data_IF_548414005298
#
_entry.id   IF_548414005298
#
_cell.length_a   1.000
_cell.length_b   1.000
_cell.length_c   1.000
_cell.angle_alpha   90.00
_cell.angle_beta   90.00
_cell.angle_gamma   90.00
#
_symmetry.space_group_name_H-M   'P 1'
#
loop_
_entity.id
_entity.type
_entity.pdbx_description
1 polymer ?
#
# COMPACT_ATOMS: atom_id res chain seq x y z
N UNK A 1 41.24 -63.02 17.52
CA UNK A 1 40.83 -64.15 18.46
C UNK A 1 39.87 -63.46 18.96
N UNK A 2 38.39 -63.91 19.30
CA UNK A 2 37.60 -65.08 18.83
C UNK A 2 36.84 -65.08 18.47
N UNK A 3 36.04 -66.22 17.70
CA UNK A 3 34.42 -66.31 17.34
C UNK A 3 33.99 -67.27 18.22
N UNK A 4 32.95 -66.88 18.79
CA UNK A 4 31.91 -67.98 19.07
C UNK A 4 30.95 -67.82 18.65
N UNK A 5 30.46 -69.03 17.56
CA UNK A 5 28.96 -69.27 17.37
C UNK A 5 28.19 -69.56 18.59
N UNK A 6 26.75 -69.31 18.69
CA UNK A 6 25.55 -69.98 18.99
C UNK A 6 24.53 -70.24 17.55
N UNK A 7 24.38 -71.59 17.64
CA UNK A 7 23.00 -72.21 16.48
C UNK A 7 22.49 -72.62 17.50
N UNK A 8 21.35 -72.31 17.06
CA UNK A 8 19.96 -73.51 17.29
C UNK A 8 19.39 -72.41 18.30
N UNK A 9 18.33 -71.89 17.79
CA UNK A 9 16.27 -72.27 18.29
C UNK A 9 15.63 -71.01 17.58
N UNK A 10 15.82 -70.67 16.44
CA UNK A 10 15.17 -69.68 16.10
C UNK A 10 13.75 -70.19 14.97
N UNK A 11 13.85 -71.64 14.92
CA UNK A 11 12.26 -71.35 14.04
C UNK A 11 11.13 -72.51 14.39
N UNK A 12 11.19 -72.79 15.58
CA UNK A 12 9.74 -73.07 16.40
C UNK A 12 8.57 -71.82 16.46
N UNK A 13 9.35 -70.83 17.27
CA UNK A 13 8.21 -69.39 17.66
C UNK A 13 7.96 -68.89 16.42
N UNK A 14 8.57 -68.95 15.33
CA UNK A 14 7.99 -68.05 14.17
C UNK A 14 6.78 -69.03 13.72
N UNK A 15 6.39 -70.29 13.91
CA UNK A 15 5.12 -70.93 13.09
C UNK A 15 4.05 -70.23 13.80
N UNK A 16 4.45 -70.05 15.28
CA UNK A 16 3.27 -70.19 16.32
C UNK A 16 2.71 -68.50 16.11
N UNK A 17 3.56 -67.33 15.94
CA UNK A 17 3.33 -66.00 15.30
C UNK A 17 2.75 -65.69 14.53
N UNK A 18 2.95 -66.08 13.21
CA UNK A 18 2.55 -66.31 11.99
C UNK A 18 0.85 -66.71 11.73
N UNK A 19 0.43 -67.69 12.65
CA UNK A 19 -1.03 -67.99 12.44
C UNK A 19 -1.87 -67.22 13.15
N UNK A 20 -1.42 -66.49 14.18
CA UNK A 20 -2.07 -65.46 15.03
C UNK A 20 -2.39 -64.63 14.29
N UNK A 21 -1.08 -63.92 13.73
CA UNK A 21 -1.35 -62.44 12.75
C UNK A 21 -2.75 -62.39 11.52
N UNK A 22 -2.67 -63.58 11.55
CA UNK A 22 -3.64 -63.97 10.09
C UNK A 22 -4.96 -64.05 10.28
N UNK A 23 -5.04 -64.75 12.18
CA UNK A 23 -6.26 -64.98 12.26
C UNK A 23 -6.97 -63.49 12.85
N UNK A 24 -5.74 -62.51 13.15
CA UNK A 24 -6.53 -61.16 13.73
C UNK A 24 -6.31 -60.20 12.41
N UNK A 25 -5.89 -60.68 11.29
CA UNK A 25 -5.48 -59.44 10.03
C UNK A 25 -7.21 -59.59 9.75
N UNK A 26 -8.07 -60.73 9.27
CA UNK A 26 -8.93 -60.92 9.20
C UNK A 26 -10.07 -60.89 9.57
N UNK A 27 -10.27 -60.34 10.86
CA UNK A 27 -11.00 -60.04 11.81
C UNK A 27 -10.76 -57.90 11.87
N UNK A 28 -9.56 -57.33 11.59
CA UNK A 28 -9.60 -56.42 11.68
C UNK A 28 -9.99 -55.93 10.42
N UNK A 29 -9.64 -56.63 9.17
CA UNK A 29 -10.35 -56.06 7.97
C UNK A 29 -11.95 -56.01 7.39
N UNK A 30 -12.66 -57.10 8.30
CA UNK A 30 -14.17 -57.06 8.61
C UNK A 30 -14.74 -55.78 9.34
N UNK A 31 -14.10 -55.99 10.45
CA UNK A 31 -14.32 -54.99 10.83
C UNK A 31 -14.31 -53.30 10.20
N UNK A 32 -13.16 -53.17 9.84
CA UNK A 32 -12.46 -52.07 9.23
C UNK A 32 -13.38 -51.30 8.19
N UNK A 33 -13.93 -52.57 7.49
CA UNK A 33 -14.54 -52.40 6.12
C UNK A 33 -15.94 -52.05 6.07
N UNK A 34 -16.72 -52.37 7.54
CA UNK A 34 -17.65 -51.63 8.15
C UNK A 34 -18.15 -50.85 8.54
N UNK A 35 -16.74 -49.94 8.92
CA UNK A 35 -16.55 -48.89 9.85
C UNK A 35 -15.94 -47.76 8.04
N UNK A 36 -15.31 -48.25 7.50
CA UNK A 36 -15.11 -47.46 6.52
C UNK A 36 -16.51 -47.00 5.75
N UNK A 37 -16.99 -48.33 5.27
CA UNK A 37 -18.55 -48.10 4.54
C UNK A 37 -19.62 -47.21 5.93
N UNK A 38 -19.86 -47.26 6.73
CA UNK A 38 -20.27 -46.25 7.85
C UNK A 38 -19.74 -44.74 7.80
N UNK A 39 -18.57 -44.54 7.89
CA UNK A 39 -18.22 -43.71 7.47
C UNK A 39 -18.48 -42.87 6.20
N UNK A 40 -18.51 -43.53 4.96
CA UNK A 40 -18.73 -43.47 3.54
C UNK A 40 -20.17 -42.93 3.90
N UNK A 41 -20.70 -43.92 4.03
CA UNK A 41 -22.55 -43.77 4.53
C UNK A 41 -23.04 -42.18 4.82
N UNK A 42 -22.39 -41.58 6.18
CA UNK A 42 -22.48 -40.58 7.04
C UNK A 42 -21.47 -38.97 5.96
N UNK A 43 -20.57 -39.61 5.36
CA UNK A 43 -19.76 -38.22 4.42
C UNK A 43 -21.11 -38.26 3.04
N UNK A 44 -22.14 -39.32 2.78
CA UNK A 44 -22.95 -39.02 1.80
C UNK A 44 -24.32 -38.85 2.21
N UNK A 45 -24.47 -38.63 3.52
CA UNK A 45 -25.69 -38.41 4.26
C UNK A 45 -24.95 -36.70 4.87
N UNK A 46 -24.29 -36.32 5.06
CA UNK A 46 -24.00 -35.10 5.49
C UNK A 46 -23.63 -34.03 4.10
N UNK A 47 -23.59 -34.69 2.86
CA UNK A 47 -23.78 -33.97 2.21
C UNK A 47 -25.32 -33.84 1.30
N UNK A 48 -26.32 -33.94 1.73
CA UNK A 48 -27.26 -33.59 1.82
C UNK A 48 -28.24 -32.44 2.13
N UNK A 49 -27.57 -31.61 3.27
CA UNK A 49 -27.75 -30.65 3.87
C UNK A 49 -27.15 -29.56 3.98
N UNK A 50 -26.35 -28.78 3.06
CA UNK A 50 -25.95 -27.73 2.41
C UNK A 50 -27.70 -26.78 2.17
N UNK A 51 -28.20 -26.55 3.30
CA UNK A 51 -29.24 -25.49 2.61
C UNK A 51 -28.19 -24.68 2.01
N UNK A 52 -28.27 -24.26 0.23
CA UNK A 52 -28.23 -23.45 -0.53
C UNK A 52 -28.73 -22.56 0.19
N UNK A 53 -28.94 -21.12 1.27
CA UNK A 53 -29.37 -20.15 1.20
C UNK A 53 -28.97 -19.93 -0.40
N UNK A 54 -29.45 -19.97 -1.31
CA UNK A 54 -29.37 -18.99 -2.82
C UNK A 54 -29.35 -17.96 -2.64
N UNK A 55 -28.28 -17.44 -2.37
CA UNK A 55 -27.51 -16.03 -2.79
C UNK A 55 -27.50 -16.54 -4.59
N UNK A 56 -28.50 -16.11 -5.19
CA UNK A 56 -28.74 -15.74 -6.33
C UNK A 56 -27.85 -14.57 -6.63
N UNK A 57 -26.14 -14.53 -6.25
CA UNK A 57 -25.18 -13.80 -6.85
C UNK A 57 -24.88 -13.50 -7.96
N UNK A 58 -25.79 -12.00 -8.48
CA UNK A 58 -25.23 -11.81 -9.90
C UNK A 58 -24.33 -11.75 -10.09
N UNK A 59 -23.21 -11.88 -9.58
CA UNK A 59 -21.78 -11.76 -9.37
C UNK A 59 -21.55 -12.29 -10.52
N UNK A 60 -21.11 -11.42 -11.58
CA UNK A 60 -19.89 -12.00 -12.77
C UNK A 60 -18.54 -11.16 -12.58
N UNK A 61 -18.15 -10.45 -11.64
CA UNK A 61 -16.44 -10.23 -11.41
C UNK A 61 -16.68 -9.80 -10.25
N UNK A 62 -15.82 -10.44 -9.64
CA UNK A 62 -15.42 -10.02 -7.93
C UNK A 62 -13.41 -9.51 -8.49
N UNK A 63 -13.38 -8.69 -8.09
CA UNK A 63 -11.87 -7.09 -8.82
C UNK A 63 -11.39 -7.22 -7.11
N UNK A 64 -10.26 -7.64 -7.35
CA UNK A 64 -9.50 -7.33 -6.09
C UNK A 64 -8.42 -5.74 -6.47
N UNK A 65 -8.72 -5.28 -4.40
CA UNK A 65 -7.80 -3.73 -4.56
C UNK A 65 -6.99 -3.75 -3.55
N UNK A 66 -5.43 -3.34 -3.94
CA UNK A 66 -4.72 -3.35 -2.93
C UNK A 66 -4.63 -2.02 -2.08
N UNK A 67 -4.51 -2.05 -0.46
CA UNK A 67 -4.59 -0.83 0.11
C UNK A 67 -3.00 -1.01 0.83
N UNK A 68 -2.43 0.02 1.34
CA UNK A 68 -1.03 -0.38 2.34
C UNK A 68 -1.64 0.04 3.50
N UNK A 69 -2.42 1.08 3.47
CA UNK A 69 -3.21 1.82 4.65
C UNK A 69 -4.45 0.71 5.92
N UNK A 70 -4.04 0.96 7.13
CA UNK A 70 -5.12 0.67 7.95
C UNK A 70 -6.26 1.05 7.84
N UNK A 71 -7.47 0.06 7.86
CA UNK A 71 -8.79 0.31 7.67
C UNK A 71 -9.25 1.46 8.75
N UNK A 72 -8.89 1.96 9.62
CA UNK A 72 -9.28 3.68 9.38
C UNK A 72 -8.93 4.66 9.05
N UNK A 73 -7.75 4.57 8.27
CA UNK A 73 -7.51 5.40 7.32
C UNK A 73 -8.18 6.02 6.23
N UNK A 74 -8.44 7.27 5.98
CA UNK A 74 -8.59 7.79 4.98
C UNK A 74 -9.49 7.22 3.80
N UNK A 75 -8.01 6.65 3.28
CA UNK A 75 -7.65 6.09 1.91
C UNK A 75 -8.29 4.79 1.80
N UNK A 76 -8.42 3.80 2.95
CA UNK A 76 -8.71 2.72 2.95
C UNK A 76 -10.49 2.76 2.84
N UNK A 77 -11.00 4.02 4.13
CA UNK A 77 -12.52 3.94 4.51
C UNK A 77 -12.83 4.47 2.76
N UNK A 78 -11.87 5.57 1.61
CA UNK A 78 -12.52 5.89 0.29
C UNK A 78 -12.38 4.24 -0.76
N UNK A 79 -11.80 3.50 -0.21
CA UNK A 79 -11.41 2.16 -1.15
C UNK A 79 -12.81 1.58 -0.96
N UNK A 80 -13.17 1.42 0.27
CA UNK A 80 -14.49 0.46 0.94
C UNK A 80 -15.92 1.32 0.02
N UNK A 81 -15.96 2.39 0.35
CA UNK A 81 -16.82 3.71 -0.47
C UNK A 81 -16.99 3.26 -2.03
N UNK A 82 -15.77 3.37 -2.56
CA UNK A 82 -15.46 2.97 -3.63
C UNK A 82 -16.28 1.02 -4.03
N UNK A 83 -15.97 0.47 -3.65
CA UNK A 83 -16.30 -0.55 -3.52
C UNK A 83 -17.60 -0.81 -3.59
N UNK A 84 -18.57 -0.34 -2.22
CA UNK A 84 -19.99 -0.45 -2.28
C UNK A 84 -20.84 0.22 -3.41
N UNK A 85 -20.38 1.58 -3.81
CA UNK A 85 -20.63 2.66 -4.90
C UNK A 85 -20.73 1.76 -6.33
N UNK A 86 -19.35 0.84 -6.79
CA UNK A 86 -19.20 -0.11 -7.62
C UNK A 86 -19.95 -1.33 -7.91
N UNK A 87 -20.53 -2.12 -6.49
CA UNK A 87 -21.39 -3.13 -6.51
C UNK A 87 -23.08 -2.52 -6.53
N UNK A 88 -23.04 -1.37 -6.27
CA UNK A 88 -24.44 -0.82 -6.33
C UNK A 88 -24.96 -0.74 -7.87
N UNK A 89 -24.36 0.42 -8.75
CA UNK A 89 -24.25 0.50 -9.48
C UNK A 89 -24.33 -0.29 -10.51
N UNK A 90 -23.69 -1.28 -10.22
CA UNK A 90 -23.58 -2.11 -10.96
C UNK A 90 -24.96 -3.90 -10.86
N UNK A 91 -25.33 -3.39 -10.11
CA UNK A 91 -26.29 -3.80 -9.69
C UNK A 91 -25.92 -5.74 -9.56
N UNK A 92 -25.00 -5.63 -8.04
CA UNK A 92 -24.07 -6.14 -7.93
C UNK A 92 -23.37 -7.91 -8.61
N UNK A 93 -23.18 -7.16 -9.94
CA UNK A 93 -22.34 -7.83 -10.90
C UNK A 93 -20.85 -7.49 -11.12
N UNK A 94 -20.29 -6.67 -10.30
CA UNK A 94 -19.08 -6.34 -9.83
C UNK A 94 -19.22 -5.98 -8.36
N UNK A 95 -18.27 -7.06 -8.17
CA UNK A 95 -18.01 -7.03 -6.58
C UNK A 95 -16.42 -6.72 -6.61
N UNK A 96 -15.91 -5.41 -5.48
CA UNK A 96 -14.32 -5.30 -5.61
C UNK A 96 -14.39 -5.65 -3.75
N UNK A 97 -13.09 -6.01 -3.97
CA UNK A 97 -12.87 -7.23 -2.67
C UNK A 97 -11.32 -6.15 -2.07
N UNK A 98 -11.75 -4.93 -0.93
CA UNK A 98 -10.53 -3.98 -1.02
C UNK A 98 -9.66 -4.94 -0.15
N UNK A 99 -7.90 -5.11 0.11
CA UNK A 99 -7.37 -5.70 0.76
C UNK A 99 -6.56 -5.13 1.66
N UNK A 100 -6.95 -4.23 2.88
CA UNK A 100 -6.02 -2.95 3.84
C UNK A 100 -4.62 -4.03 4.18
N UNK A 101 -3.75 -2.91 4.93
CA UNK A 101 -2.45 -3.01 5.62
C UNK A 101 -1.35 -3.99 4.85
N UNK A 102 -1.47 -3.52 3.56
CA UNK A 102 -0.24 -4.59 2.33
C UNK A 102 -0.70 -5.91 2.49
N UNK A 103 -1.52 -6.76 2.89
CA UNK A 103 -2.22 -7.93 2.28
C UNK A 103 -1.80 -8.37 0.73
N UNK A 104 -1.95 -7.22 0.01
CA UNK A 104 -1.31 -8.22 -1.30
C UNK A 104 0.03 -7.72 -1.85
N UNK A 105 0.95 -6.93 -0.59
CA UNK A 105 2.00 -6.70 -0.71
C UNK A 105 2.53 -5.44 -0.89
N UNK A 106 3.72 -4.72 -0.48
CA UNK A 106 4.30 -3.12 -0.87
C UNK A 106 3.62 -2.58 -2.18
N UNK A 107 3.60 -1.24 -2.00
CA UNK A 107 2.92 -0.20 -3.01
C UNK A 107 3.86 -0.48 -4.28
N UNK A 108 5.44 -1.01 -4.36
CA UNK A 108 5.61 -1.35 -5.77
C UNK A 108 5.01 -3.01 -6.42
N UNK A 109 5.03 -3.50 -5.65
CA UNK A 109 4.84 -5.42 -5.60
C UNK A 109 3.30 -4.72 -6.19
N UNK A 110 2.25 -3.96 -5.66
CA UNK A 110 0.82 -4.46 -6.24
C UNK A 110 1.23 -3.43 -7.23
N UNK A 111 2.16 -2.48 -7.82
CA UNK A 111 2.02 -1.69 -9.07
C UNK A 111 1.83 -2.72 -9.84
N UNK A 112 3.15 -3.50 -9.61
CA UNK A 112 3.50 -4.52 -10.62
C UNK A 112 2.65 -5.31 -11.01
N UNK A 113 1.96 -6.18 -10.31
CA UNK A 113 0.72 -6.97 -10.32
C UNK A 113 -0.29 -6.47 -10.75
N UNK A 114 -0.57 -5.21 -10.67
CA UNK A 114 -1.77 -4.28 -11.27
C UNK A 114 -1.50 -4.33 -12.75
N UNK A 115 0.13 -4.12 -13.40
CA UNK A 115 0.47 -3.78 -14.45
C UNK A 115 0.42 -4.91 -15.75
N UNK A 116 -0.03 -6.05 -14.54
CA UNK A 116 -0.27 -7.27 -15.63
C UNK A 116 -1.34 -8.40 -14.93
N UNK A 117 -2.76 -7.61 -14.81
CA UNK A 117 -3.56 -7.88 -14.14
C UNK A 117 -4.01 -9.24 -13.01
N UNK A 118 -2.68 -9.20 -12.25
CA UNK A 118 -2.66 -10.17 -11.36
C UNK A 118 -3.55 -9.36 -10.02
N UNK A 119 -3.65 -7.98 -10.02
CA UNK A 119 -4.65 -7.55 -9.25
C UNK A 119 -5.23 -6.54 -9.69
N UNK A 120 -6.09 -5.87 -9.41
CA UNK A 120 -7.05 -5.10 -10.70
C UNK A 120 -7.25 -3.92 -9.99
N UNK A 121 -7.21 -3.55 -9.15
CA UNK A 121 -6.94 -1.74 -8.68
C UNK A 121 -5.76 -1.89 -7.46
N UNK A 122 -5.48 -0.70 -7.42
CA UNK A 122 -4.33 -0.06 -6.11
C UNK A 122 -4.43 1.28 -5.83
N UNK A 123 -4.64 1.78 -4.63
CA UNK A 123 -4.05 2.77 -4.41
C UNK A 123 -2.44 3.14 -4.14
N UNK A 124 -2.05 4.28 -4.72
CA UNK A 124 0.03 4.36 -5.19
C UNK A 124 0.14 5.36 -4.57
N UNK A 125 1.01 5.62 -3.93
CA UNK A 125 2.04 7.53 -3.84
C UNK A 125 2.40 7.40 -5.27
N UNK A 126 1.99 8.34 -6.03
CA UNK A 126 2.67 9.14 -7.11
C UNK A 126 4.48 8.80 -6.89
N UNK A 127 5.22 8.86 -6.10
CA UNK A 127 6.28 8.85 -5.89
C UNK A 127 6.71 7.77 -5.97
N UNK A 128 5.96 6.39 -5.94
CA UNK A 128 6.50 4.49 -6.37
C UNK A 128 6.18 4.66 -7.55
N UNK A 129 4.99 5.43 -8.24
CA UNK A 129 4.59 4.80 -9.95
C UNK A 129 5.33 5.93 -10.81
N UNK A 130 5.84 6.56 -10.55
CA UNK A 130 6.34 7.70 -11.26
C UNK A 130 7.81 7.42 -11.63
N UNK A 131 8.48 7.20 -11.20
CA UNK A 131 9.72 6.67 -11.52
C UNK A 131 10.21 5.94 -12.68
N UNK A 132 9.11 5.39 -13.76
CA UNK A 132 9.36 5.44 -14.91
C UNK A 132 9.61 6.68 -15.98
N UNK A 133 9.29 7.94 -15.20
CA UNK A 133 9.69 8.81 -16.32
C UNK A 133 8.69 9.31 -16.86
N UNK A 134 7.60 9.01 -15.97
CA UNK A 134 6.09 9.70 -16.36
C UNK A 134 6.29 11.11 -16.18
N UNK A 135 5.54 11.98 -16.53
CA UNK A 135 5.82 13.65 -16.59
C UNK A 135 4.88 13.97 -15.43
N UNK A 136 3.74 13.37 -14.76
CA UNK A 136 3.05 13.72 -13.65
C UNK A 136 4.35 13.62 -12.48
N UNK A 137 5.58 13.07 -12.65
CA UNK A 137 6.62 12.91 -11.84
C UNK A 137 6.73 14.67 -11.10
N UNK A 138 6.72 15.47 -12.37
CA UNK A 138 6.67 17.31 -11.99
C UNK A 138 6.05 17.48 -10.54
N UNK A 139 4.84 16.54 -10.43
CA UNK A 139 3.65 16.99 -9.84
C UNK A 139 4.30 17.02 -8.23
N UNK A 140 5.29 16.09 -8.35
CA UNK A 140 6.03 16.02 -6.45
C UNK A 140 7.21 16.96 -6.60
N UNK A 141 7.66 18.10 -7.42
CA UNK A 141 8.34 18.89 -6.74
C UNK A 141 8.47 19.60 -5.52
N UNK A 142 9.53 19.86 -5.05
CA UNK A 142 9.73 20.18 -3.51
C UNK A 142 9.07 21.96 -3.80
N UNK A 143 8.06 22.05 -2.93
CA UNK A 143 7.46 23.82 -2.97
C UNK A 143 6.63 24.20 -4.18
N UNK A 144 6.21 22.86 -4.70
CA UNK A 144 5.63 23.23 -5.96
C UNK A 144 4.64 24.35 -6.31
N UNK A 145 3.94 23.66 -4.61
CA UNK A 145 2.22 24.08 -4.60
C UNK A 145 2.59 25.20 -3.30
N UNK A 146 2.10 26.27 -3.52
CA UNK A 146 1.50 27.56 -2.57
C UNK A 146 0.71 27.00 -1.15
N UNK A 147 -0.05 25.66 -1.04
CA UNK A 147 -0.93 24.86 -0.96
C UNK A 147 -2.44 24.22 -0.83
N UNK A 148 -2.73 23.31 -0.52
CA UNK A 148 -3.33 22.01 -0.64
C UNK A 148 -4.57 22.71 -1.80
N UNK A 149 -4.91 23.76 -1.64
CA UNK A 149 -6.32 24.20 -2.80
C UNK A 149 -5.23 24.63 -3.72
N UNK A 150 -4.18 25.31 -3.83
CA UNK A 150 -3.89 25.06 -5.66
C UNK A 150 -3.42 24.11 -5.64
N UNK A 151 -2.98 23.08 -5.08
CA UNK A 151 -2.79 21.21 -5.43
C UNK A 151 -3.89 20.98 -6.30
N UNK A 152 -5.06 20.76 -5.50
CA UNK A 152 -6.18 20.47 -6.17
C UNK A 152 -7.05 21.32 -7.69
N UNK A 153 -6.74 22.26 -7.55
CA UNK A 153 -7.05 23.11 -8.59
C UNK A 153 -5.93 22.99 -10.25
N UNK A 154 -4.89 22.22 -9.72
CA UNK A 154 -3.82 21.63 -10.84
C UNK A 154 -4.63 20.44 -11.04
N UNK A 155 -4.69 19.12 -10.28
CA UNK A 155 -4.92 17.65 -10.14
C UNK A 155 -6.16 18.08 -10.63
N UNK A 156 -7.52 18.47 -10.85
CA UNK A 156 -9.09 18.53 -11.02
C UNK A 156 -9.06 19.42 -12.31
N UNK A 157 -8.12 19.63 -12.32
CA UNK A 157 -8.08 21.04 -13.99
C UNK A 157 -7.90 20.22 -14.80
N UNK A 158 -7.35 20.36 -16.05
CA UNK A 158 -6.71 19.47 -17.61
C UNK A 158 -5.61 18.81 -17.48
N UNK A 159 -4.30 19.66 -16.29
CA UNK A 159 -3.34 19.22 -16.15
C UNK A 159 -3.20 18.29 -15.03
N UNK A 160 -3.32 17.63 -14.27
CA UNK A 160 -3.59 16.83 -13.43
C UNK A 160 -4.97 15.46 -14.17
N UNK A 161 -5.95 16.02 -15.24
CA UNK A 161 -6.80 14.87 -15.21
C UNK A 161 -5.76 14.28 -16.54
N UNK A 162 -5.24 15.26 -17.41
CA UNK A 162 -3.99 14.48 -18.88
C UNK A 162 -2.92 13.57 -18.27
N UNK A 163 -2.79 13.72 -16.99
CA UNK A 163 -1.44 12.94 -16.26
C UNK A 163 -2.02 11.92 -15.88
N UNK A 164 -3.32 11.69 -15.70
CA UNK A 164 -3.98 10.23 -15.46
C UNK A 164 -3.43 9.10 -16.43
N UNK A 165 -3.40 9.32 -17.68
CA UNK A 165 -3.22 8.52 -19.19
C UNK A 165 -2.16 8.56 -19.12
N UNK A 166 -0.88 9.02 -18.04
CA UNK A 166 0.50 8.86 -18.15
C UNK A 166 1.15 7.42 -18.24
N UNK A 167 0.17 6.51 -17.32
CA UNK A 167 0.73 5.56 -16.93
C UNK A 167 -0.16 4.62 -17.93
N UNK A 168 -0.82 4.56 -18.66
CA UNK A 168 -0.76 3.51 -19.57
C UNK A 168 -0.08 2.29 -21.07
N UNK A 169 1.42 3.16 -20.89
CA UNK A 169 2.24 2.34 -21.62
C UNK A 169 2.82 1.00 -20.49
N UNK A 170 2.45 1.63 -19.27
CA UNK A 170 3.30 0.64 -18.12
C UNK A 170 1.90 -0.17 -17.64
N UNK A 171 0.57 -0.45 -18.50
CA UNK A 171 -0.58 -1.45 -18.41
C UNK A 171 -0.86 -1.06 -17.67
N UNK A 172 -1.28 0.34 -17.44
CA UNK A 172 -1.70 0.90 -15.64
C UNK A 172 -2.90 2.25 -16.19
N UNK A 173 -3.93 2.10 -15.27
CA UNK A 173 -4.76 3.55 -15.86
C UNK A 173 -5.19 4.41 -14.93
N UNK A 174 -4.80 5.43 -14.94
CA UNK A 174 -5.19 6.41 -13.78
C UNK A 174 -6.89 6.54 -13.10
N UNK A 175 -7.72 6.53 -12.27
CA UNK A 175 -8.86 6.76 -12.28
C UNK A 175 -8.86 8.13 -11.44
N UNK A 176 -8.36 8.26 -10.53
CA UNK A 176 -8.38 9.56 -9.93
C UNK A 176 -7.58 9.51 -8.56
N UNK A 177 -6.89 11.38 -8.42
CA UNK A 177 -5.93 11.48 -7.51
C UNK A 177 -6.59 11.50 -6.25
N UNK A 178 -5.64 11.08 -5.03
CA UNK A 178 -5.98 10.91 -3.34
C UNK A 178 -5.38 12.45 -3.01
N UNK A 179 -5.61 12.72 -1.59
CA UNK A 179 -5.13 13.41 -0.91
C UNK A 179 -3.73 12.77 -0.43
N UNK A 180 -2.50 13.17 -0.49
CA UNK A 180 -1.46 12.21 0.64
C UNK A 180 -0.92 13.56 1.38
N UNK A 181 -1.34 14.65 1.87
CA UNK A 181 -0.89 15.57 2.65
C UNK A 181 0.01 16.70 2.58
N UNK A 182 0.26 17.25 3.27
CA UNK A 182 2.37 17.69 2.85
C UNK A 182 2.89 16.73 3.52
N UNK A 183 3.95 16.29 3.46
CA UNK A 183 4.75 15.57 4.14
C UNK A 183 5.88 16.83 3.93
N UNK A 184 6.64 16.49 5.40
CA UNK A 184 7.38 16.75 6.42
C UNK A 184 8.22 16.01 7.60
N UNK A 185 9.76 16.40 7.34
CA UNK A 185 10.41 15.95 8.13
C UNK A 185 10.39 15.44 9.59
N UNK A 186 10.79 14.37 10.04
CA UNK A 186 10.68 13.80 11.29
C UNK A 186 12.35 12.98 11.73
N UNK A 187 12.27 13.37 13.14
CA UNK A 187 13.76 13.30 13.49
C UNK A 187 13.47 12.57 15.27
N UNK A 188 14.46 11.65 15.02
CA UNK A 188 14.94 10.73 16.53
C UNK A 188 16.01 12.28 17.40
N UNK A 189 17.06 12.44 17.13
CA UNK A 189 17.65 13.26 17.67
C UNK A 189 17.58 14.44 18.61
N UNK A 190 17.17 15.40 17.27
CA UNK A 190 16.94 16.87 17.63
C UNK A 190 16.12 17.54 16.84
N UNK A 191 15.35 18.64 16.87
CA UNK A 191 14.50 19.07 16.26
C UNK A 191 15.17 19.90 14.53
N UNK A 192 14.60 19.95 14.04
CA UNK A 192 15.17 20.66 12.27
C UNK A 192 14.32 22.34 12.16
N UNK A 193 15.11 22.60 12.32
CA UNK A 193 14.80 24.11 11.84
C UNK A 193 15.22 24.82 10.59
N UNK A 194 16.53 24.54 10.05
CA UNK A 194 17.19 24.71 8.87
C UNK A 194 17.90 23.10 7.68
N UNK A 195 18.42 23.04 7.03
CA UNK A 195 19.04 22.37 5.80
C UNK A 195 20.40 22.12 7.08
N UNK A 196 20.82 23.18 7.67
CA UNK A 196 21.72 22.40 8.31
C UNK A 196 21.95 21.24 9.24
N UNK A 197 20.71 21.36 9.61
CA UNK A 197 20.49 20.64 10.92
C UNK A 197 20.26 19.20 10.81
N UNK A 198 19.91 18.83 9.04
CA UNK A 198 19.65 18.22 8.18
C UNK A 198 20.84 17.11 7.92
N UNK A 199 22.25 18.03 7.91
CA UNK A 199 23.51 17.39 7.38
C UNK A 199 24.11 15.91 8.05
N UNK A 200 23.91 15.12 7.34
CA UNK A 200 24.70 13.41 7.75
C UNK A 200 23.92 13.00 8.06
N UNK A 201 22.74 13.16 8.48
CA UNK A 201 21.40 12.72 9.40
C UNK A 201 20.92 11.44 7.79
N UNK A 202 20.89 10.15 8.68
CA UNK A 202 20.56 9.57 7.27
C UNK A 202 18.74 9.36 7.83
N UNK A 203 18.02 9.94 6.64
CA UNK A 203 16.65 10.17 6.48
C UNK A 203 15.80 8.96 5.32
N UNK A 204 15.04 8.37 5.79
CA UNK A 204 14.47 7.24 5.32
C UNK A 204 13.59 8.48 4.21
N UNK A 205 13.52 7.95 2.88
CA UNK A 205 12.49 8.43 1.80
C UNK A 205 11.93 7.33 1.21
N UNK A 206 11.04 7.47 0.42
CA UNK A 206 9.98 6.75 -0.07
C UNK A 206 11.04 6.65 -1.31
N UNK A 207 10.67 4.90 -2.38
CA UNK A 207 11.45 4.53 -2.98
C UNK A 207 11.34 5.28 -4.58
N UNK A 208 11.70 6.29 -4.37
CA UNK A 208 12.00 7.53 -5.36
C UNK A 208 13.22 8.24 -5.62
N UNK A 209 13.81 8.43 -7.20
CA UNK A 209 15.02 9.17 -6.75
C UNK A 209 15.44 10.90 -6.62
N UNK A 210 13.54 11.25 -7.17
CA UNK A 210 13.83 12.78 -6.81
C UNK A 210 13.24 12.82 -5.22
N UNK A 211 12.64 12.35 -4.19
CA UNK A 211 13.48 12.16 -3.02
C UNK A 211 14.74 11.60 -2.49
N UNK A 212 14.91 10.76 -2.77
CA UNK A 212 16.53 11.04 -2.30
C UNK A 212 17.26 12.11 -2.79
N UNK A 213 17.17 12.61 -4.11
CA UNK A 213 17.83 13.67 -4.33
C UNK A 213 17.84 15.21 -3.62
N UNK A 214 16.03 15.10 -3.65
CA UNK A 214 15.71 16.31 -2.51
C UNK A 214 16.76 16.45 -1.13
N UNK A 215 16.60 14.74 -0.27
CA UNK A 215 17.12 14.59 0.92
C UNK A 215 18.77 15.41 0.92
N UNK A 216 19.46 14.66 -0.64
CA UNK A 216 20.85 14.90 -0.78
C UNK A 216 20.97 16.38 -0.96
N UNK A 217 20.24 17.18 -1.42
CA UNK A 217 20.05 18.55 -2.19
C UNK A 217 20.50 19.34 -0.54
N UNK A 218 19.69 19.23 0.78
CA UNK A 218 19.73 19.23 2.36
C UNK A 218 20.46 18.92 2.39
N UNK A 219 21.62 18.18 2.22
CA UNK A 219 22.77 17.39 3.18
C UNK A 219 22.84 16.57 3.96
N UNK A 220 21.77 15.81 3.91
CA UNK A 220 21.36 15.09 4.49
C UNK A 220 21.94 13.20 3.55
N UNK A 221 21.69 12.22 3.95
CA UNK A 221 22.36 10.80 3.47
C UNK A 221 20.43 10.18 2.85
N UNK A 222 20.13 9.85 2.06
CA UNK A 222 18.78 9.55 1.81
C UNK A 222 18.71 7.91 1.97
N UNK A 223 17.74 7.15 2.99
CA UNK A 223 17.75 5.89 3.23
C UNK A 223 16.08 5.24 2.57
N UNK A 224 16.45 5.22 0.62
CA UNK A 224 15.28 4.22 0.27
C UNK A 224 14.47 2.91 0.67
N UNK A 225 13.72 3.26 1.40
CA UNK A 225 12.86 1.92 2.07
C UNK A 225 11.09 1.92 1.51
N UNK A 226 10.67 0.79 1.76
CA UNK A 226 9.05 0.84 1.73
C UNK A 226 8.25 1.29 2.86
N UNK A 227 7.10 1.59 2.97
CA UNK A 227 6.66 2.53 4.07
C UNK A 227 6.81 1.46 5.70
N UNK A 228 6.27 0.00 5.24
CA UNK A 228 6.13 -1.01 6.54
C UNK A 228 7.65 -0.80 7.18
N UNK A 229 8.79 -0.40 6.50
CA UNK A 229 9.82 -0.78 7.10
C UNK A 229 10.36 0.79 7.69
N UNK A 230 9.99 1.52 7.76
CA UNK A 230 10.34 2.85 8.76
C UNK A 230 10.28 2.86 10.45
N UNK A 231 9.87 2.21 10.39
CA UNK A 231 9.55 2.04 12.28
C UNK A 231 10.68 1.30 13.04
N UNK A 232 10.71 -0.20 11.78
CA UNK A 232 11.82 -0.49 12.02
C UNK A 232 13.03 -0.21 11.93
N UNK A 233 13.73 0.70 10.51
CA UNK A 233 14.84 1.47 10.36
C UNK A 233 15.43 2.41 11.59
N UNK A 234 14.17 3.06 12.30
CA UNK A 234 14.51 4.56 13.15
C UNK A 234 14.11 3.46 14.71
N UNK A 235 13.62 2.26 14.78
CA UNK A 235 13.73 1.43 15.79
C UNK A 235 15.93 0.56 16.31
N UNK A 236 16.08 0.10 14.92
CA UNK A 236 17.39 -0.46 14.61
C UNK A 236 18.73 0.47 14.62
N UNK A 237 17.93 2.16 14.39
CA UNK A 237 19.51 2.83 14.56
C UNK A 237 19.83 2.85 12.52
N UNK A 238 19.02 2.76 11.77
CA UNK A 238 19.78 2.44 10.90
C UNK A 238 18.54 3.38 10.02
N UNK A 239 17.86 4.81 10.52
CA UNK A 239 18.01 6.07 10.06
C UNK A 239 17.49 6.74 11.36
N UNK A 240 18.34 7.76 11.25
CA UNK A 240 18.17 9.21 12.38
C UNK A 240 16.19 9.78 12.16
N UNK A 241 15.78 9.62 11.01
CA UNK A 241 14.53 10.62 10.99
C UNK A 241 14.26 9.65 9.43
N UNK A 242 12.87 10.25 9.09
CA UNK A 242 12.43 10.38 7.88
C UNK A 242 11.55 11.47 7.52
N UNK A 243 10.85 11.40 6.01
CA UNK A 243 10.11 12.02 6.00
C UNK A 243 8.47 11.36 4.99
N UNK A 244 7.39 12.39 5.61
CA UNK A 244 6.19 11.53 5.78
C UNK A 244 5.06 12.68 6.14
N UNK A 245 3.67 12.70 5.51
CA UNK A 245 2.81 13.45 5.95
C UNK A 245 2.12 13.14 7.25
N UNK A 246 1.84 13.92 8.38
CA UNK A 246 1.10 14.17 9.41
C UNK A 246 0.28 12.38 9.92
N UNK A 247 -0.94 12.30 9.21
CA UNK A 247 -1.82 11.24 9.00
C UNK A 247 -0.53 10.09 9.23
N UNK A 248 0.25 9.60 8.46
CA UNK A 248 0.85 8.54 7.67
C UNK A 248 2.20 8.33 9.16
N UNK A 249 2.73 9.22 9.90
CA UNK A 249 3.66 9.34 11.07
C UNK A 249 2.75 8.99 12.00
N UNK A 250 1.61 9.47 12.20
CA UNK A 250 0.87 9.36 13.41
C UNK A 250 0.26 7.84 13.19
N UNK A 251 0.12 7.08 12.32
CA UNK A 251 -0.98 6.00 12.32
C UNK A 251 -0.11 4.64 12.35
N UNK A 252 1.45 4.98 12.06
CA UNK A 252 2.49 4.19 12.11
C UNK A 252 2.90 4.16 13.79
N UNK A 253 2.80 4.95 14.40
CA UNK A 253 3.30 5.32 15.44
C UNK A 253 4.63 5.70 15.37
N UNK A 254 5.13 6.00 14.36
CA UNK A 254 6.98 6.17 14.10
C UNK A 254 7.20 7.71 15.23
N UNK A 255 6.03 8.29 15.70
CA UNK A 255 6.20 9.24 16.81
C UNK A 255 6.95 8.77 17.85
N UNK A 256 6.51 8.08 18.28
CA UNK A 256 7.65 6.86 19.65
C UNK A 256 8.67 6.95 19.47
N UNK A 257 9.30 6.92 18.45
CA UNK A 257 11.08 6.75 18.14
C UNK A 257 11.36 7.93 17.46
N UNK A 258 11.10 8.64 16.68
CA UNK A 258 11.53 9.94 16.25
C UNK A 258 10.02 11.33 16.61
N UNK A 259 10.23 11.62 17.73
CA UNK A 259 9.48 12.74 17.78
C UNK A 259 9.34 14.19 17.85
N UNK A 260 10.54 14.50 17.08
CA UNK A 260 10.43 16.02 16.86
C UNK A 260 9.75 15.38 14.97
N UNK A 261 8.37 16.42 15.17
CA UNK A 261 7.81 16.83 13.63
C UNK A 261 8.26 18.35 13.28
N UNK A 262 9.01 18.86 12.12
CA UNK A 262 9.12 19.87 11.60
C UNK A 262 8.30 19.88 10.79
N UNK A 263 7.16 21.18 10.41
CA UNK A 263 6.40 21.68 9.46
C UNK A 263 7.14 22.35 8.28
N UNK A 264 7.78 21.54 7.44
CA UNK A 264 8.57 22.51 6.19
C UNK A 264 7.89 22.44 5.14
N UNK A 265 6.77 21.01 5.17
CA UNK A 265 5.82 20.98 4.03
C UNK A 265 6.75 20.74 2.87
N UNK A 266 7.71 20.56 2.85
CA UNK A 266 8.60 20.53 1.57
C UNK A 266 7.76 19.50 0.34
N UNK A 267 6.87 19.09 0.42
CA UNK A 267 6.69 18.01 -1.15
C UNK A 267 4.85 18.00 -0.41
N UNK A 268 4.25 17.96 -1.75
CA UNK A 268 2.68 17.32 -1.56
C UNK A 268 2.35 16.80 -2.79
N UNK A 269 2.99 15.25 -2.09
CA UNK A 269 3.05 14.10 -3.24
C UNK A 269 1.27 13.53 -3.18
N UNK A 270 0.54 13.72 -4.48
CA UNK A 270 -0.61 13.13 -4.46
C UNK A 270 -0.71 11.41 -4.70
N UNK A 271 -1.55 10.92 -4.22
CA UNK A 271 -1.56 9.46 -4.59
C UNK A 271 -2.73 9.11 -5.69
N UNK A 272 -2.91 8.39 -6.49
CA UNK A 272 -3.47 7.29 -7.36
C UNK A 272 -4.62 6.32 -7.21
N UNK A 273 -5.57 6.36 -7.12
CA UNK A 273 -6.28 4.92 -7.85
C UNK A 273 -5.70 4.26 -8.86
N UNK A 274 -5.25 3.24 -9.09
CA UNK A 274 -5.14 3.20 -10.54
C UNK A 274 -6.23 1.39 -10.64
N UNK A 275 -6.20 1.51 -11.97
CA UNK A 275 -6.80 -0.27 -12.46
C UNK A 275 -5.69 -0.78 -13.29
N UNK A 276 -6.17 -1.74 -13.63
CA UNK A 276 -5.14 -3.05 -14.22
C UNK A 276 -5.78 -2.32 -15.79
N UNK A 277 -5.38 -2.04 -16.57
CA UNK A 277 -5.37 -2.08 -18.62
C UNK A 277 -5.78 -3.00 -18.80
N UNK A 278 -5.62 -4.38 -17.94
CA UNK A 278 -6.23 -5.80 -18.73
C UNK A 278 -7.58 -5.99 -17.99
N UNK A 279 -8.12 -5.64 -16.67
CA UNK A 279 -9.42 -5.50 -16.13
C UNK A 279 -10.23 -4.56 -16.57
N UNK A 280 -9.92 -3.26 -17.06
CA UNK A 280 -10.68 -2.20 -17.84
C UNK A 280 -10.76 -2.89 -19.59
N UNK A 281 -10.13 -3.60 -19.91
CA UNK A 281 -10.37 -4.65 -21.35
C UNK A 281 -11.41 -5.39 -21.35
N UNK A 282 -11.59 -6.05 -20.06
CA UNK A 282 -12.39 -7.01 -20.24
C UNK A 282 -13.87 -6.67 -19.89
N UNK A 283 -14.09 -5.32 -19.52
CA UNK A 283 -15.54 -4.78 -18.76
C UNK A 283 -15.67 -3.98 -20.26
N UNK A 284 -17.06 -4.06 -20.31
CA UNK A 284 -17.92 -3.27 -21.21
C UNK A 284 -17.80 -1.83 -21.09
N UNK A 285 -18.07 -1.13 -21.91
CA UNK A 285 -17.68 0.53 -21.39
C UNK A 285 -18.93 1.00 -20.53
N UNK A 286 -20.09 0.85 -20.32
CA UNK A 286 -21.05 0.96 -19.34
C UNK A 286 -20.34 0.86 -17.86
N UNK A 287 -19.99 -0.52 -17.57
CA UNK A 287 -18.82 -0.72 -16.22
C UNK A 287 -17.89 0.27 -15.95
N UNK A 288 -17.14 0.15 -17.23
CA UNK A 288 -15.98 1.19 -17.23
C UNK A 288 -16.02 2.77 -16.75
N UNK A 289 -17.48 3.10 -17.28
CA UNK A 289 -17.82 4.83 -16.73
C UNK A 289 -18.61 4.64 -15.85
N UNK A 290 -18.97 3.77 -15.05
CA UNK A 290 -19.47 3.44 -13.35
C UNK A 290 -17.94 3.51 -12.87
N UNK A 291 -17.19 2.78 -13.57
CA UNK A 291 -16.05 2.51 -12.75
C UNK A 291 -14.96 3.70 -11.74
N UNK A 292 -15.20 4.46 -13.29
CA UNK A 292 -14.54 6.26 -13.41
C UNK A 292 -15.69 7.11 -12.58
N UNK A 293 -16.75 6.99 -12.61
CA UNK A 293 -17.29 7.53 -11.77
C UNK A 293 -17.09 7.48 -10.42
N UNK A 294 -17.19 6.22 -9.85
CA UNK A 294 -17.27 5.56 -8.47
C UNK A 294 -15.73 5.89 -8.02
N UNK A 295 -14.81 6.07 -8.89
CA UNK A 295 -13.69 6.52 -8.47
C UNK A 295 -13.34 7.85 -8.38
N UNK A 296 -13.53 8.55 -8.93
CA UNK A 296 -14.15 10.29 -8.98
C UNK A 296 -15.25 10.63 -7.80
N UNK A 297 -16.32 9.90 -6.82
CA UNK A 297 -16.87 10.24 -5.71
C UNK A 297 -15.38 9.80 -4.58
N UNK A 298 -15.39 8.65 -4.74
CA UNK A 298 -14.54 8.19 -3.79
C UNK A 298 -13.58 8.68 -3.79
N UNK A 299 -12.81 9.52 -4.34
CA UNK A 299 -11.71 10.81 -4.38
C UNK A 299 -12.55 11.81 -3.47
N UNK A 300 -13.19 12.56 -3.89
CA UNK A 300 -13.76 13.18 -3.05
C UNK A 300 -13.85 13.24 -1.94
N UNK A 301 -14.95 11.79 -1.19
CA UNK A 301 -14.83 11.29 -0.47
C UNK A 301 -13.63 11.32 0.68
N UNK A 302 -12.44 11.08 -0.08
CA UNK A 302 -11.53 10.90 1.00
C UNK A 302 -10.35 12.13 1.23
N UNK A 303 -11.20 13.50 0.47
CA UNK A 303 -10.19 14.50 0.43
C UNK A 303 -11.12 15.02 1.96
N UNK A 304 -13.01 14.80 1.67
CA UNK A 304 -13.56 15.32 3.20
C UNK A 304 -13.26 14.88 4.30
N UNK A 305 -12.87 13.36 4.32
CA UNK A 305 -11.94 12.95 5.52
C UNK A 305 -10.35 13.56 5.94
N UNK A 306 -9.63 13.75 4.97
CA UNK A 306 -8.15 13.59 4.98
C UNK A 306 -8.58 14.73 6.42
N UNK A 307 -8.93 16.38 5.90
CA UNK A 307 -9.01 17.25 7.07
C UNK A 307 -9.17 16.62 8.35
N UNK A 308 -10.10 16.31 8.94
CA UNK A 308 -10.39 15.82 10.14
C UNK A 308 -9.58 14.98 10.42
N UNK A 309 -8.84 14.29 9.86
CA UNK A 309 -7.84 13.09 10.05
C UNK A 309 -6.15 13.86 10.19
N UNK A 310 -6.27 14.85 9.79
CA UNK A 310 -4.70 15.23 9.94
C UNK A 310 -5.16 16.19 11.30
N UNK A 311 -6.02 16.41 11.28
CA UNK A 311 -6.58 17.23 12.82
C UNK A 311 -6.39 16.30 14.02
N UNK A 312 -7.11 14.90 14.04
CA UNK A 312 -6.74 13.79 14.33
C UNK A 312 -5.56 13.44 14.74
N UNK A 313 -4.94 13.57 13.78
CA UNK A 313 -3.31 12.99 13.64
C UNK A 313 -2.56 14.18 14.67
N UNK A 314 -2.47 15.31 14.47
CA UNK A 314 -1.99 16.24 15.07
C UNK A 314 -2.04 16.43 16.58
N UNK A 315 -3.88 16.17 17.04
CA UNK A 315 -3.91 16.09 18.52
C UNK A 315 -3.77 14.99 18.96
N UNK A 316 -3.43 13.28 18.15
CA UNK A 316 -3.32 12.08 18.63
C UNK A 316 -0.82 12.54 19.33
N UNK A 317 -0.14 13.11 18.16
CA UNK A 317 0.69 13.13 18.43
C UNK A 317 1.34 14.23 19.51
N UNK A 318 0.52 15.21 19.50
CA UNK A 318 0.67 16.53 20.70
C UNK A 318 0.29 16.19 22.16
N UNK A 319 -0.44 15.40 22.42
CA UNK A 319 -1.00 14.20 23.11
C UNK A 319 -0.24 13.52 23.96
N UNK A 320 0.86 12.61 23.11
CA UNK A 320 2.01 11.59 22.88
C UNK A 320 3.44 12.47 23.42
N UNK A 321 3.26 14.07 23.68
CA UNK A 321 4.57 14.40 23.68
C UNK A 321 5.19 14.62 22.63
N UNK A 322 4.92 14.69 21.60
CA UNK A 322 5.84 15.17 20.55
C UNK A 322 5.77 16.62 20.13
N UNK A 323 7.31 16.81 19.97
CA UNK A 323 7.68 18.26 19.42
C UNK A 323 7.65 18.15 18.25
N UNK A 324 6.46 19.64 18.10
CA UNK A 324 5.86 19.98 16.36
C UNK A 324 6.75 21.45 16.49
N UNK A 325 7.58 21.64 15.49
CA UNK A 325 8.44 22.27 15.18
C UNK A 325 7.80 23.37 14.38
N UNK A 326 7.23 24.37 14.46
CA UNK A 326 7.10 25.57 13.26
C UNK A 326 7.73 25.99 12.94
N UNK A 327 7.85 26.53 11.57
CA UNK A 327 9.35 27.09 11.09
C UNK A 327 8.46 28.83 10.81
N UNK A 328 9.45 29.38 10.64
CA UNK A 328 9.60 30.98 10.34
C UNK A 328 9.45 31.17 9.13
N UNK A 329 9.36 32.26 8.15
CA UNK A 329 9.18 32.25 7.02
C UNK A 329 10.87 32.28 6.10
N UNK A 330 11.51 32.66 6.82
CA UNK A 330 12.91 32.98 6.63
C UNK A 330 13.57 31.20 6.61
N UNK A 331 13.24 30.55 7.72
CA UNK A 331 13.70 28.98 7.54
C UNK A 331 12.92 28.04 6.77
N UNK A 332 12.25 28.86 6.19
CA UNK A 332 11.18 27.70 5.32
C UNK A 332 11.83 28.43 4.04
N UNK A 333 11.89 29.86 3.68
CA UNK A 333 12.73 30.02 2.87
C UNK A 333 13.97 29.46 2.24
N UNK A 334 15.03 29.31 3.30
CA UNK A 334 16.33 28.21 3.55
C UNK A 334 16.15 27.06 2.92
N UNK A 335 15.25 26.32 3.06
CA UNK A 335 14.71 25.06 2.86
C UNK A 335 14.13 25.30 1.38
N UNK A 336 13.74 26.06 0.47
CA UNK A 336 13.41 26.19 -0.77
C UNK A 336 14.56 26.94 -1.51
N UNK A 337 15.65 27.22 -1.18
CA UNK A 337 16.72 27.30 -2.09
C UNK A 337 17.65 26.50 -2.09
N UNK A 338 18.15 25.58 -1.02
CA UNK A 338 18.95 24.52 -1.16
C UNK A 338 18.08 23.86 -2.50
N UNK A 339 16.77 23.41 -2.12
CA UNK A 339 16.19 22.75 -3.71
C UNK A 339 15.93 22.91 -4.54
N UNK A 340 16.10 24.22 -5.17
CA UNK A 340 15.17 24.95 -5.93
C UNK A 340 15.92 24.07 -7.32
N UNK A 341 17.41 24.01 -7.00
CA UNK A 341 18.15 22.94 -8.45
C UNK A 341 17.56 22.33 -9.12
N UNK A 342 16.44 21.14 -8.15
CA UNK A 342 16.23 19.96 -8.70
C UNK A 342 15.35 20.31 -9.45
N UNK A 343 14.44 21.50 -9.75
CA UNK A 343 13.73 22.05 -10.62
C UNK A 343 13.90 21.88 -12.16
N UNK A 344 15.12 22.47 -12.64
CA UNK A 344 15.50 22.24 -13.66
C UNK A 344 16.83 21.23 -13.90
N UNK A 345 17.10 20.61 -12.76
CA UNK A 345 17.83 19.04 -12.93
C UNK A 345 17.83 18.05 -13.27
N UNK A 346 16.27 17.94 -12.56
CA UNK A 346 15.37 16.64 -12.41
C UNK A 346 14.77 17.06 -13.87
N UNK A 347 14.09 17.78 -14.53
CA UNK A 347 13.23 18.30 -15.29
C UNK A 347 13.68 19.42 -16.38
N UNK A 348 14.45 18.85 -16.65
CA UNK A 348 14.99 19.50 -18.34
C UNK A 348 13.77 19.70 -19.42
N UNK A 349 13.70 21.25 -19.45
CA UNK A 349 12.78 21.29 -21.39
C UNK A 349 11.46 21.07 -20.35
N UNK A 350 10.68 21.22 -19.25
CA UNK A 350 9.67 21.34 -19.01
C UNK A 350 9.42 22.31 -17.86
N UNK A 351 9.85 23.83 -17.99
CA UNK A 351 9.79 25.00 -17.25
C UNK A 351 8.39 25.46 -17.52
N UNK A 352 8.25 25.29 -18.47
CA UNK A 352 6.81 25.67 -19.58
C UNK A 352 5.54 25.13 -18.15
N UNK A 353 5.84 24.07 -18.38
CA UNK A 353 4.85 22.89 -17.57
C UNK A 353 4.63 23.60 -15.96
N UNK A 354 6.07 23.54 -15.55
CA UNK A 354 6.10 23.74 -14.05
C UNK A 354 5.47 24.97 -13.70
N UNK A 355 5.37 26.48 -15.04
CA UNK A 355 5.20 27.96 -14.45
C UNK A 355 3.97 27.35 -15.11
N UNK A 356 3.03 26.95 -15.69
CA UNK A 356 1.35 26.51 -15.85
C UNK A 356 0.60 25.69 -14.27
N UNK A 357 2.15 25.54 -13.88
CA UNK A 357 1.27 24.49 -12.79
C UNK A 357 1.18 26.24 -11.35
N UNK A 358 2.04 26.32 -11.50
CA UNK A 358 2.37 27.67 -10.33
C UNK A 358 1.65 28.79 -11.04
N UNK A 359 1.00 29.21 -12.09
CA UNK A 359 0.37 29.80 -12.36
C UNK A 359 -1.22 29.41 -12.48
N UNK A 360 -1.71 28.59 -11.49
CA UNK A 360 -2.94 27.68 -11.48
C UNK A 360 -3.44 28.34 -10.38
N UNK A 361 -3.17 28.78 -9.73
CA UNK A 361 -3.60 29.94 -8.59
C UNK A 361 -5.14 30.45 -8.25
#
# INVERSE_FOLDING_TARGET
>A
MERQNFSGNGRILRYAFCIKIDTMRNVVNKSANWIICFLICLCLAGCARSTETGENSNTEYILSYAENQPEGHPSTKAARYFADLVEERTEDRIRVEVYPEGKLGDELSAIHQVSYGGIDFARVSLATVAENGSDAEVLMLPYLYSGREHMWKVLDGPIGTGMLSDFIDQGLVGLAWFDGGARSFYTVGSPVHGPEDLRGLRIRVQDSELMAELVTALGAEPVKAVYADVYKLLDLDQADGAENNLPSYAAENHYRLANYYTLDEHSRIPELLMVSEETMKHLDEKDREVIRQCASEASAYQRQLWQKYEKDAMDTVEDAGCQIISLSQEEKQAFKKETASLWKEYFPGKEALIKEIQDAQ
#
